data_IF_025165286306
#
_entry.id   IF_025165286306
#
_cell.length_a   1.000
_cell.length_b   1.000
_cell.length_c   1.000
_cell.angle_alpha   90.00
_cell.angle_beta   90.00
_cell.angle_gamma   90.00
#
_symmetry.space_group_name_H-M   'P 1'
#
loop_
_entity.id
_entity.type
_entity.pdbx_description
1 polymer ?
#
# COMPACT_ATOMS: atom_id res chain seq x y z
N UNK A 1 -15.37 -7.67 11.54
CA UNK A 1 -14.65 -7.01 10.11
C UNK A 1 -13.88 -6.09 11.10
N UNK A 2 -12.79 -5.94 10.68
CA UNK A 2 -12.22 -4.76 11.53
C UNK A 2 -12.00 -3.79 10.47
N UNK A 3 -11.69 -2.45 10.58
CA UNK A 3 -11.20 -1.70 10.47
C UNK A 3 -9.78 -0.86 10.88
N UNK A 4 -8.83 -1.25 10.14
CA UNK A 4 -7.27 -0.85 10.42
C UNK A 4 -6.88 0.54 9.84
N UNK A 5 -6.29 1.42 10.70
CA UNK A 5 -5.93 2.61 10.75
C UNK A 5 -4.60 2.77 9.85
N UNK A 6 -4.07 4.54 9.78
CA UNK A 6 -2.80 3.88 8.96
C UNK A 6 -2.01 4.28 9.81
N UNK A 7 -1.62 4.16 11.18
CA UNK A 7 -1.03 4.86 12.07
C UNK A 7 0.28 4.15 12.15
N UNK A 8 0.92 4.91 12.33
CA UNK A 8 2.62 4.57 12.29
C UNK A 8 2.82 3.53 13.56
N UNK A 9 3.57 2.87 14.13
CA UNK A 9 4.08 2.78 14.75
C UNK A 9 5.63 3.05 15.38
N UNK A 10 6.06 3.48 16.37
CA UNK A 10 7.04 3.44 16.75
C UNK A 10 8.46 2.68 16.17
N UNK A 11 9.06 3.19 15.95
CA UNK A 11 10.34 2.25 15.75
C UNK A 11 10.60 2.60 13.97
N UNK A 12 10.70 1.02 13.27
CA UNK A 12 11.18 0.66 11.92
C UNK A 12 10.17 1.07 11.11
N UNK A 13 9.99 1.79 10.28
CA UNK A 13 8.64 2.37 9.56
C UNK A 13 8.65 1.16 8.36
N UNK A 14 7.48 0.67 8.28
CA UNK A 14 7.01 -0.45 6.46
C UNK A 14 6.86 0.46 5.33
N UNK A 15 6.18 1.46 6.04
CA UNK A 15 5.76 2.24 4.69
C UNK A 15 6.35 3.72 5.15
N UNK A 16 6.56 4.26 3.65
CA UNK A 16 7.42 5.57 2.99
C UNK A 16 6.21 6.08 2.15
N UNK A 17 5.96 7.38 2.39
CA UNK A 17 5.60 7.96 1.40
C UNK A 17 6.68 9.34 1.03
N UNK A 18 6.84 9.58 -0.11
CA UNK A 18 7.36 10.30 -0.41
C UNK A 18 6.67 11.24 -1.34
N UNK A 19 6.89 12.62 -0.95
CA UNK A 19 6.24 13.66 -2.22
C UNK A 19 7.15 14.72 -2.33
N UNK A 20 6.70 14.45 -3.31
CA UNK A 20 7.69 15.70 -4.68
C UNK A 20 7.68 17.07 -4.25
N UNK A 21 8.41 17.85 -4.62
CA UNK A 21 8.38 19.02 -4.34
C UNK A 21 8.28 20.44 -5.27
N UNK A 22 7.62 19.18 -6.57
CA UNK A 22 7.13 20.10 -8.09
C UNK A 22 5.98 20.40 -7.74
N UNK A 23 5.75 21.58 -8.38
CA UNK A 23 4.14 21.92 -8.35
C UNK A 23 3.45 21.27 -8.98
N UNK A 24 2.36 21.00 -8.23
CA UNK A 24 1.19 20.37 -8.18
C UNK A 24 0.24 21.07 -8.91
N UNK A 25 -0.06 20.73 -9.93
CA UNK A 25 -1.28 21.77 -10.94
C UNK A 25 -2.69 21.16 -9.81
N UNK A 26 -3.39 22.45 -9.81
CA UNK A 26 -4.91 22.49 -8.81
C UNK A 26 -5.32 20.77 -9.17
N UNK A 27 -5.55 20.73 -10.60
CA UNK A 27 -6.71 19.43 -10.86
C UNK A 27 -5.97 18.33 -10.33
N UNK A 28 -4.75 18.46 -10.09
CA UNK A 28 -3.89 16.87 -10.03
C UNK A 28 -3.91 16.79 -8.26
N UNK A 29 -3.73 17.83 -7.61
CA UNK A 29 -4.52 18.63 -6.18
C UNK A 29 -5.76 17.70 -5.86
N UNK A 30 -7.24 18.37 -6.49
CA UNK A 30 -7.91 17.84 -5.98
C UNK A 30 -8.23 16.66 -6.41
N UNK A 31 -7.21 16.12 -7.62
CA UNK A 31 -7.73 14.70 -7.88
C UNK A 31 -7.15 13.89 -6.85
N UNK A 32 -5.77 14.11 -6.36
CA UNK A 32 -5.31 13.27 -4.82
C UNK A 32 -6.64 13.38 -3.86
N UNK A 33 -7.30 14.39 -3.74
CA UNK A 33 -7.67 14.74 -2.59
C UNK A 33 -9.05 13.89 -2.96
N UNK A 34 -9.02 13.96 -3.82
CA UNK A 34 -10.89 13.14 -4.14
C UNK A 34 -10.68 11.47 -4.13
N UNK A 35 -9.80 11.40 -3.47
CA UNK A 35 -9.17 9.54 -3.81
C UNK A 35 -10.70 9.44 -2.92
N UNK A 36 -11.59 8.39 -3.16
CA UNK A 36 -12.89 7.97 -2.33
C UNK A 36 -12.29 6.93 -1.02
N UNK A 37 -13.02 7.25 -0.15
CA UNK A 37 -13.25 6.70 1.14
C UNK A 37 -14.24 5.50 0.99
N UNK A 38 -13.63 4.42 0.92
CA UNK A 38 -14.23 2.98 0.44
C UNK A 38 -13.67 2.10 1.05
N UNK A 39 -15.17 0.63 0.91
CA UNK A 39 -14.38 -0.39 1.34
C UNK A 39 -13.71 -1.06 0.77
N UNK A 40 -12.47 -2.02 1.15
CA UNK A 40 -11.66 -2.57 0.17
C UNK A 40 -11.77 -4.38 0.59
N UNK A 41 -11.93 -4.90 -0.14
CA UNK A 41 -12.13 -6.48 0.18
C UNK A 41 -10.79 -7.07 -0.11
N UNK A 42 -9.94 -7.94 1.06
CA UNK A 42 -8.89 -8.82 0.95
C UNK A 42 -9.96 -10.22 1.01
N UNK A 43 -9.33 -10.93 0.27
CA UNK A 43 -10.13 -12.31 0.73
C UNK A 43 -8.89 -13.29 0.87
N UNK A 44 -9.05 -14.27 1.82
CA UNK A 44 -8.20 -15.41 2.38
C UNK A 44 -7.80 -16.18 1.03
N UNK A 45 -6.56 -16.43 0.73
CA UNK A 45 -6.06 -17.22 -0.62
C UNK A 45 -5.27 -16.16 -1.74
N UNK A 46 -5.67 -15.12 -1.73
CA UNK A 46 -4.96 -14.06 -2.48
C UNK A 46 -4.00 -13.79 -1.88
N UNK A 47 -3.47 -12.87 -2.62
CA UNK A 47 -1.49 -12.93 -2.34
C UNK A 47 -1.88 -11.32 -2.52
N UNK A 48 -0.90 -10.69 -1.41
CA UNK A 48 -0.61 -9.26 -1.14
C UNK A 48 -0.36 -8.48 -2.35
N UNK A 49 -0.20 -9.29 -3.59
CA UNK A 49 0.34 -8.94 -4.93
C UNK A 49 -0.80 -8.59 -5.53
N UNK A 50 -1.75 -9.68 -5.35
CA UNK A 50 -2.86 -9.52 -5.95
C UNK A 50 -3.67 -8.35 -5.51
N UNK A 51 -3.83 -8.46 -4.68
CA UNK A 51 -4.63 -7.33 -3.43
C UNK A 51 -3.94 -6.12 -4.05
N UNK A 52 -3.14 -5.38 -4.05
CA UNK A 52 -2.54 -4.49 -4.23
C UNK A 52 -2.67 -3.82 -5.50
N UNK A 53 -2.97 -5.17 -6.62
CA UNK A 53 -2.61 -4.61 -8.07
C UNK A 53 -4.28 -4.53 -8.34
N UNK A 54 -5.33 -5.19 -7.33
CA UNK A 54 -6.64 -4.84 -7.54
C UNK A 54 -6.93 -3.85 -6.99
N UNK A 55 -6.87 -3.27 -6.15
CA UNK A 55 -6.63 -2.15 -5.76
C UNK A 55 -6.15 -0.86 -6.16
N UNK A 56 -5.02 -1.07 -6.70
CA UNK A 56 -4.60 0.22 -7.42
C UNK A 56 -5.17 0.61 -8.60
N UNK A 57 -5.59 -0.55 -9.34
CA UNK A 57 -5.96 -0.81 -10.49
C UNK A 57 -7.60 0.53 -10.59
N UNK A 58 -7.99 -0.09 -9.37
CA UNK A 58 -9.42 0.79 -9.31
C UNK A 58 -9.19 2.88 -8.87
N UNK A 59 -7.89 2.71 -8.09
CA UNK A 59 -7.87 4.28 -7.72
C UNK A 59 -6.85 4.65 -8.84
N UNK A 60 -6.23 3.76 -10.01
CA UNK A 60 -5.38 4.67 -11.05
C UNK A 60 -3.89 4.41 -10.33
N UNK A 61 -3.42 4.05 -9.46
CA UNK A 61 -2.53 4.00 -9.02
C UNK A 61 -1.41 2.56 -9.78
N UNK A 62 0.00 3.11 -9.70
CA UNK A 62 0.64 1.85 -10.62
C UNK A 62 1.21 1.21 -9.74
N UNK A 63 1.11 -0.19 -9.58
CA UNK A 63 1.86 -1.36 -8.34
C UNK A 63 2.98 -1.84 -8.97
N UNK A 64 4.43 -1.20 -8.89
CA UNK A 64 5.92 -1.95 -9.19
C UNK A 64 6.45 -3.19 -7.56
N UNK A 65 5.75 -4.03 -7.73
CA UNK A 65 6.44 -5.44 -7.08
C UNK A 65 7.27 -5.53 -7.41
N UNK A 66 8.73 -5.50 -6.42
CA UNK A 66 9.89 -5.40 -7.03
C UNK A 66 10.91 -6.35 -5.68
N UNK A 67 9.96 -7.69 -5.96
CA UNK A 67 10.20 -8.60 -5.14
C UNK A 67 9.98 -9.93 -5.76
N UNK A 68 10.78 -10.98 -5.29
CA UNK A 68 10.33 -12.31 -5.92
C UNK A 68 9.26 -13.34 -4.61
N UNK A 69 8.93 -12.24 -3.48
CA UNK A 69 8.10 -12.93 -2.10
C UNK A 69 7.12 -13.06 -2.66
N UNK A 70 6.41 -13.98 -2.21
CA UNK A 70 4.74 -13.86 -1.92
C UNK A 70 4.06 -14.19 -0.63
N UNK A 71 2.99 -13.35 -1.01
CA UNK A 71 2.69 -13.25 0.54
C UNK A 71 1.15 -13.51 0.44
N UNK A 72 0.65 -14.49 0.94
CA UNK A 72 -0.60 -15.48 0.76
C UNK A 72 -1.14 -14.46 2.37
N UNK A 73 -2.79 -14.44 1.64
CA UNK A 73 -3.55 -14.09 3.17
C UNK A 73 -4.14 -15.37 3.59
N UNK A 74 -3.91 -14.87 4.89
CA UNK A 74 -4.23 -16.36 5.69
C UNK A 74 -5.93 -16.06 6.18
N UNK A 75 -6.14 -14.72 5.92
CA UNK A 75 -8.29 -14.70 6.63
C UNK A 75 -8.15 -13.14 6.01
N UNK A 76 -9.60 -13.29 5.54
CA UNK A 76 -9.89 -12.40 4.58
C UNK A 76 -10.45 -11.12 6.10
N UNK A 77 -10.60 -9.57 4.87
CA UNK A 77 -10.75 -8.51 5.75
C UNK A 77 -11.19 -7.39 5.14
N UNK A 78 -11.58 -6.73 5.44
CA UNK A 78 -12.47 -4.98 4.51
C UNK A 78 -11.36 -4.36 5.23
N UNK A 79 -11.15 -3.28 4.81
CA UNK A 79 -10.38 -2.03 5.06
C UNK A 79 -11.07 -0.86 4.50
N UNK A 80 -11.53 -0.02 5.76
CA UNK A 80 -11.81 0.91 5.09
C UNK A 80 -11.22 2.31 4.81
N UNK A 81 -11.50 2.97 3.84
CA UNK A 81 -10.39 3.99 4.18
C UNK A 81 -10.02 4.58 2.39
N UNK A 82 -8.99 5.47 1.95
CA UNK A 82 -8.45 5.73 0.99
C UNK A 82 -7.54 5.01 0.49
N UNK A 83 -7.16 4.44 -0.79
CA UNK A 83 -6.40 3.48 -1.36
C UNK A 83 -4.82 3.92 -0.55
N UNK A 84 -4.36 4.76 -0.37
CA UNK A 84 -3.11 5.00 -0.03
C UNK A 84 -3.16 4.24 1.72
N UNK A 85 -4.23 4.81 2.38
CA UNK A 85 -4.05 4.54 3.68
C UNK A 85 -4.62 2.50 3.92
N UNK A 86 -5.12 2.05 2.91
CA UNK A 86 -5.94 0.51 3.46
C UNK A 86 -4.46 -0.15 2.60
N UNK A 87 -3.68 0.22 1.82
CA UNK A 87 -2.49 -0.48 0.74
C UNK A 87 -1.77 -0.76 2.05
N UNK A 88 -1.42 0.60 3.00
CA UNK A 88 -0.20 0.75 3.80
C UNK A 88 -1.25 -0.10 5.04
N UNK A 89 -2.48 -0.11 5.57
CA UNK A 89 -2.96 -1.17 6.76
C UNK A 89 -2.67 -2.26 6.44
N UNK A 90 -2.84 -2.88 4.93
CA UNK A 90 -2.48 -4.45 4.33
C UNK A 90 -1.61 -4.72 4.70
N UNK A 91 -0.17 -4.17 4.13
CA UNK A 91 1.22 -4.40 4.29
C UNK A 91 1.44 -4.44 5.59
N UNK A 92 1.21 -3.34 6.66
CA UNK A 92 1.67 -4.10 7.59
C UNK A 92 1.39 -4.73 8.57
N UNK A 93 0.27 -5.63 7.87
CA UNK A 93 -0.10 -7.04 8.45
C UNK A 93 0.79 -8.28 8.19
N UNK A 94 2.02 -7.76 7.61
CA UNK A 94 2.80 -8.77 7.40
C UNK A 94 4.21 -8.07 7.94
N UNK A 95 3.78 -7.31 9.25
CA UNK A 95 5.27 -7.15 9.64
C UNK A 95 6.32 -7.80 10.28
N UNK A 96 5.39 -9.30 10.42
CA UNK A 96 6.49 -10.50 10.81
C UNK A 96 6.28 -11.30 10.10
N UNK A 97 6.26 -10.74 8.96
CA UNK A 97 6.99 -12.03 7.62
C UNK A 97 8.61 -11.74 7.79
N UNK A 98 9.07 -12.78 7.19
CA UNK A 98 10.51 -12.83 7.48
C UNK A 98 10.54 -13.15 5.59
N UNK A 99 11.44 -12.42 4.85
CA UNK A 99 11.49 -10.97 4.71
C UNK A 99 9.95 -10.22 5.03
N UNK A 100 9.66 -9.26 5.42
CA UNK A 100 8.78 -8.37 5.91
C UNK A 100 8.73 -7.72 4.68
N UNK A 101 7.70 -6.97 4.06
CA UNK A 101 7.27 -6.10 2.77
C UNK A 101 7.67 -4.38 3.21
N UNK A 102 8.62 -4.05 2.68
CA UNK A 102 8.09 -2.88 2.18
C UNK A 102 7.44 -1.66 1.48
N UNK A 103 7.30 -0.47 1.66
CA UNK A 103 6.29 -0.10 0.53
C UNK A 103 6.53 1.44 0.45
N UNK A 104 7.09 1.88 -0.68
CA UNK A 104 6.98 2.91 -0.87
C UNK A 104 6.23 4.21 -1.66
N UNK A 105 5.67 5.08 -1.07
CA UNK A 105 4.79 5.54 -1.71
C UNK A 105 5.17 6.95 -2.86
N UNK A 106 5.26 7.41 -3.66
CA UNK A 106 5.31 8.12 -4.81
C UNK A 106 4.12 9.08 -5.55
N UNK A 107 3.90 10.21 -4.14
CA UNK A 107 2.23 10.57 -4.04
C UNK A 107 2.45 11.48 -5.60
N UNK A 108 3.14 12.03 -5.71
CA UNK A 108 2.64 12.88 -7.04
C UNK A 108 2.70 11.90 -8.29
N UNK A 109 3.59 10.91 -8.12
CA UNK A 109 2.80 9.95 -9.91
C UNK A 109 2.20 8.75 -9.38
N UNK A 110 1.72 8.50 -8.12
CA UNK A 110 0.61 7.58 -7.82
C UNK A 110 1.33 6.40 -8.31
N UNK A 111 2.27 6.22 -7.51
CA UNK A 111 3.16 4.66 -7.87
C UNK A 111 3.42 4.20 -6.49
N UNK A 112 3.01 2.60 -6.39
CA UNK A 112 3.58 2.63 -5.18
C UNK A 112 4.36 1.29 -5.72
N UNK A 113 5.87 1.47 -4.54
CA UNK A 113 6.96 0.38 -5.15
C UNK A 113 6.62 -0.32 -4.14
N UNK A 114 6.96 -2.05 -4.06
CA UNK A 114 7.01 -2.79 -2.56
C UNK A 114 8.10 -3.78 -3.16
N UNK A 115 8.84 -3.97 -1.99
CA UNK A 115 9.97 -4.52 -2.10
C UNK A 115 10.30 -5.10 -0.93
N UNK A 116 11.18 -5.98 -0.27
CA UNK A 116 11.20 -6.54 0.95
C UNK A 116 12.70 -5.78 1.72
N UNK A 117 12.54 -6.41 3.05
CA UNK A 117 13.88 -5.76 3.66
C UNK A 117 15.12 -6.37 3.30
N UNK A 118 15.15 -7.99 2.91
CA UNK A 118 16.22 -8.63 2.46
C UNK A 118 17.20 -8.41 1.43
N UNK A 119 16.50 -7.60 0.35
CA UNK A 119 17.13 -7.24 -0.69
C UNK A 119 18.10 -6.33 -0.70
N UNK A 120 18.43 -5.42 0.25
CA UNK A 120 19.19 -4.72 0.25
C UNK A 120 20.41 -5.00 0.29
N UNK A 121 20.59 -5.94 0.80
CA UNK A 121 21.90 -6.51 0.74
C UNK A 121 23.06 -7.07 -0.52
N UNK A 122 21.93 -7.15 -1.45
CA UNK A 122 22.46 -7.06 -3.17
C UNK A 122 23.49 -8.17 -3.52
#
# INVERSE_FOLDING_TARGET
VRVLSASMPPGYPLVEYVETKEVVMEDEVNKILQDSIRDWVAKEGQTLREVLQQWADIEGWELVWNTKREYPLKASAIFRGRFKDVSSAIIRTFSRATPQPLAKYYLGNRVLVVKTLEENDG
#
